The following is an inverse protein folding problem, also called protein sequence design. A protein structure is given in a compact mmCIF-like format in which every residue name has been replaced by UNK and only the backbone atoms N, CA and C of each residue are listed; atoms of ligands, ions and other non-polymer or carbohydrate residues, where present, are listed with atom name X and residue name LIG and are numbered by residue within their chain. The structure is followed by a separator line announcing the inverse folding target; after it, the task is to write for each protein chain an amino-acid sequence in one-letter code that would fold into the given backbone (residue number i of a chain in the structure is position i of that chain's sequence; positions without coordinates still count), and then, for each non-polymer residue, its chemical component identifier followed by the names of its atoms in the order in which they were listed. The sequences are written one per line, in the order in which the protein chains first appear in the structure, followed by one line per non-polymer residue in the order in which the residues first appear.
data_IF_987389763459
#
_entry.id   IF_987389763459
#
_cell.length_a   1.000
_cell.length_b   1.000
_cell.length_c   1.000
_cell.angle_alpha   90.00
_cell.angle_beta   90.00
_cell.angle_gamma   90.00
#
_symmetry.space_group_name_H-M   'P 1'
#
loop_
_entity.id
_entity.type
_entity.pdbx_description
1 polymer ?
#
# COMPACT_ATOMS: atom_id res chain seq x y z
N UNK A 1 19.25 8.18 -11.82
CA UNK A 1 18.14 8.48 -11.00
C UNK A 1 17.46 6.84 -10.74
N UNK A 2 17.80 6.66 -9.28
CA UNK A 2 16.88 5.70 -8.57
C UNK A 2 15.16 5.85 -8.72
N UNK A 3 14.91 4.74 -8.82
CA UNK A 3 13.02 4.59 -8.78
C UNK A 3 12.26 4.04 -7.54
N UNK A 4 11.49 4.61 -7.46
CA UNK A 4 9.96 4.13 -6.12
C UNK A 4 9.50 2.80 -7.07
N UNK A 5 9.65 1.33 -7.44
CA UNK A 5 8.68 1.03 -7.58
C UNK A 5 7.48 0.52 -6.91
N UNK A 6 5.98 1.27 -7.55
CA UNK A 6 5.00 1.60 -6.43
C UNK A 6 4.08 -0.03 -6.78
N UNK A 7 3.88 -0.97 -5.46
CA UNK A 7 2.52 -1.72 -5.89
C UNK A 7 1.26 -1.47 -5.10
N UNK A 8 0.38 -1.35 -5.95
CA UNK A 8 -0.84 -1.95 -5.85
C UNK A 8 -1.60 -2.55 -6.45
N UNK A 9 -2.59 -2.85 -5.98
CA UNK A 9 -4.07 -3.76 -5.96
C UNK A 9 -4.61 -3.87 -5.33
N UNK A 10 -5.97 -4.11 -5.65
CA UNK A 10 -7.10 -4.60 -4.98
C UNK A 10 -6.89 -5.64 -3.77
N UNK A 11 -7.32 -5.64 -2.91
CA UNK A 11 -7.58 -6.58 -1.55
C UNK A 11 -7.39 -7.63 -1.96
N UNK A 12 -7.05 -8.94 -1.41
CA UNK A 12 -6.91 -10.40 -2.00
C UNK A 12 -5.83 -10.69 -3.12
N UNK A 13 -5.38 -9.39 -3.70
CA UNK A 13 -4.51 -9.74 -5.07
C UNK A 13 -3.26 -10.80 -4.92
N UNK A 14 -2.85 -11.01 -3.51
CA UNK A 14 -1.44 -11.24 -3.33
C UNK A 14 -0.69 -10.34 -3.00
N UNK A 15 -0.63 -9.09 -3.44
CA UNK A 15 0.35 -8.14 -3.40
C UNK A 15 0.99 -8.13 -2.49
N UNK A 16 0.65 -8.72 -1.12
CA UNK A 16 1.78 -8.30 0.29
C UNK A 16 2.59 -10.12 -0.02
N UNK A 17 2.16 -10.74 -0.78
CA UNK A 17 3.13 -12.05 -0.79
C UNK A 17 3.92 -11.57 -2.34
N UNK A 18 3.57 -11.22 -3.05
CA UNK A 18 4.67 -10.42 -4.31
C UNK A 18 5.68 -9.56 -3.12
N UNK A 19 5.12 -8.52 -3.08
CA UNK A 19 5.98 -7.06 -2.30
C UNK A 19 7.40 -8.32 -1.45
N UNK A 20 6.66 -9.21 -0.82
CA UNK A 20 7.69 -9.80 0.49
C UNK A 20 8.50 -10.49 -0.79
N UNK A 21 8.55 -11.25 -1.68
CA UNK A 21 9.10 -12.03 -2.41
C UNK A 21 10.03 -11.09 -3.04
N UNK A 22 9.56 -9.90 -3.93
CA UNK A 22 10.53 -8.89 -4.63
C UNK A 22 11.66 -8.07 -3.53
N UNK A 23 11.41 -8.34 -2.28
CA UNK A 23 12.46 -7.25 -1.48
C UNK A 23 13.67 -8.67 -1.14
N UNK A 24 12.53 -10.15 -0.74
CA UNK A 24 13.38 -11.00 -1.05
C UNK A 24 14.43 -11.31 -2.47
N UNK A 25 14.34 -11.56 -3.87
CA UNK A 25 14.97 -11.06 -4.68
C UNK A 25 15.91 -9.95 -5.10
N UNK A 26 15.18 -9.19 -4.66
CA UNK A 26 16.29 -8.28 -4.65
C UNK A 26 16.32 -7.02 -4.00
N UNK A 27 17.48 -7.85 -2.53
CA UNK A 27 18.07 -7.07 -1.66
C UNK A 27 18.29 -6.10 -1.62
N UNK A 28 18.91 -4.90 -2.81
CA UNK A 28 19.65 -4.10 -2.75
C UNK A 28 18.46 -2.89 -2.75
N UNK A 29 16.98 -3.40 -3.54
CA UNK A 29 16.04 -2.36 -3.35
C UNK A 29 15.24 -2.25 -1.54
N UNK A 30 15.54 -1.13 -1.55
CA UNK A 30 14.82 -0.97 0.19
C UNK A 30 13.67 -0.55 0.28
N UNK A 31 13.07 -0.65 1.06
CA UNK A 31 11.22 -0.20 1.46
C UNK A 31 11.48 1.34 2.14
N UNK A 32 10.18 1.62 1.51
CA UNK A 32 9.82 2.88 2.35
C UNK A 32 9.09 2.59 3.91
N UNK A 33 8.84 3.04 4.79
CA UNK A 33 8.23 2.72 5.66
C UNK A 33 7.40 3.76 5.90
N UNK A 34 5.80 3.34 6.09
CA UNK A 34 5.01 4.61 6.12
C UNK A 34 4.60 4.78 7.86
N UNK A 35 4.28 6.03 8.32
CA UNK A 35 3.73 6.52 9.23
C UNK A 35 2.44 6.09 9.86
N UNK A 36 1.95 5.86 11.03
CA UNK A 36 0.19 5.49 11.46
C UNK A 36 0.21 6.10 13.31
N UNK A 37 -0.82 6.33 13.33
CA UNK A 37 -1.28 7.17 14.36
C UNK A 37 -1.79 5.71 14.98
N UNK A 38 -1.82 4.48 14.14
CA UNK A 38 -2.65 3.49 14.55
C UNK A 38 -2.35 2.90 15.97
N UNK A 39 -2.45 2.24 17.02
CA UNK A 39 -1.70 1.57 17.81
C UNK A 39 -1.09 0.38 17.52
N UNK A 40 -0.03 0.24 18.12
CA UNK A 40 0.47 -1.18 17.15
C UNK A 40 -0.47 -2.83 17.58
N UNK A 41 -0.57 -3.60 17.26
CA UNK A 41 -1.07 -4.79 17.14
C UNK A 41 0.51 -5.60 17.36
N UNK A 42 -0.24 -7.20 17.87
CA UNK A 42 0.63 -7.95 18.26
C UNK A 42 0.87 -8.16 17.03
N UNK A 43 2.30 -8.23 17.08
CA UNK A 43 3.44 -9.49 16.09
C UNK A 43 4.24 -7.85 15.02
N UNK A 44 3.61 -6.76 15.25
CA UNK A 44 3.89 -5.80 14.59
C UNK A 44 5.30 -4.74 15.29
N UNK A 45 6.36 -4.73 14.37
CA UNK A 45 7.19 -4.18 15.19
C UNK A 45 7.37 -2.38 14.28
N UNK A 46 8.19 -1.62 15.21
CA UNK A 46 8.21 -0.30 14.58
C UNK A 46 9.63 -0.15 14.27
N UNK A 47 9.35 0.69 12.72
CA UNK A 47 10.11 0.66 11.75
C UNK A 47 9.86 -0.39 10.93
N UNK A 48 9.23 -1.64 11.29
CA UNK A 48 8.79 -2.77 9.73
C UNK A 48 7.96 -2.15 9.33
N UNK A 49 6.84 -2.73 9.98
CA UNK A 49 5.40 -2.64 9.63
C UNK A 49 5.09 -0.79 9.37
N UNK A 50 5.25 -0.26 10.63
CA UNK A 50 5.13 1.15 10.13
C UNK A 50 6.18 1.87 11.06
N UNK A 51 6.33 3.31 11.28
CA UNK A 51 6.44 3.79 12.01
C UNK A 51 5.33 4.11 12.88
N UNK A 52 5.06 3.48 13.90
CA UNK A 52 4.16 4.36 15.08
C UNK A 52 4.11 5.13 15.33
N UNK A 53 3.61 6.43 15.64
CA UNK A 53 3.86 7.92 16.33
C UNK A 53 2.11 8.34 16.53
N UNK A 54 1.67 9.68 17.23
CA UNK A 54 0.43 10.15 17.55
C UNK A 54 0.62 11.56 16.41
N UNK A 55 -0.63 11.69 16.56
CA UNK A 55 -0.79 13.19 16.09
C UNK A 55 -0.30 14.33 16.38
N UNK A 56 0.91 14.56 17.54
CA UNK A 56 1.65 15.69 17.81
C UNK A 56 2.79 15.46 16.56
N UNK A 57 3.01 13.83 16.13
CA UNK A 57 4.62 13.81 15.68
C UNK A 57 3.70 14.25 13.81
N UNK A 58 2.83 14.00 13.50
CA UNK A 58 1.84 14.17 12.20
C UNK A 58 1.49 15.61 12.19
N UNK A 59 1.78 16.47 12.99
CA UNK A 59 1.20 17.82 13.02
C UNK A 59 2.81 18.82 12.51
N UNK A 60 3.93 17.98 13.71
CA UNK A 60 4.95 18.91 13.18
C UNK A 60 5.66 18.31 11.39
N UNK A 61 5.68 16.83 11.26
CA UNK A 61 5.88 16.89 9.41
C UNK A 61 5.42 17.69 8.79
N UNK A 62 3.39 18.19 9.44
CA UNK A 62 2.48 18.93 8.14
C UNK A 62 3.53 20.93 8.57
N UNK A 63 3.68 20.99 9.77
CA UNK A 63 4.16 22.63 10.19
C UNK A 63 5.83 22.72 9.22
N UNK A 64 6.36 21.50 8.96
CA UNK A 64 7.53 21.32 8.52
C UNK A 64 7.53 20.95 6.84
N UNK A 65 6.32 21.23 6.51
CA UNK A 65 6.50 20.77 5.21
C UNK A 65 6.89 19.60 4.64
N UNK A 66 7.28 18.96 5.60
CA UNK A 66 7.90 17.32 5.49
C UNK A 66 6.91 16.00 4.95
N UNK A 67 5.43 16.70 5.17
CA UNK A 67 4.23 15.45 4.73
C UNK A 67 4.11 15.21 3.27
N UNK A 68 4.57 14.24 2.94
CA UNK A 68 4.43 13.94 1.51
C UNK A 68 2.63 13.34 0.91
N UNK A 69 2.46 12.65 1.88
CA UNK A 69 1.02 12.00 1.81
C UNK A 69 -0.29 12.22 2.96
N UNK A 70 -1.16 11.67 2.89
CA UNK A 70 -2.06 11.26 4.46
C UNK A 70 -3.30 10.94 4.63
N UNK A 71 -3.96 10.14 4.37
CA UNK A 71 -5.15 9.30 4.45
C UNK A 71 -5.50 9.04 5.91
N UNK A 72 -6.81 9.44 6.60
CA UNK A 72 -7.50 9.38 7.91
C UNK A 72 -8.44 8.38 7.38
N UNK A 73 -8.86 7.91 8.50
CA UNK A 73 -9.38 6.65 8.57
C UNK A 73 -10.75 7.27 9.82
N UNK A 74 -11.44 7.67 10.12
CA UNK A 74 -12.70 7.61 10.92
C UNK A 74 -12.82 6.15 11.26
N UNK A 75 -12.49 5.66 12.38
CA UNK A 75 -13.09 4.40 13.05
C UNK A 75 -13.61 4.04 14.41
N UNK A 76 -14.44 3.08 14.97
CA UNK A 76 -15.10 2.98 16.21
C UNK A 76 -13.67 3.88 17.46
N UNK A 77 -12.78 3.48 17.29
CA UNK A 77 -11.69 3.79 18.08
C UNK A 77 -10.89 4.94 18.09
N UNK A 78 -11.51 5.73 17.05
CA UNK A 78 -10.93 7.34 16.72
C UNK A 78 -10.41 7.50 15.00
N UNK A 79 -9.64 8.34 15.14
CA UNK A 79 -9.23 9.32 13.63
C UNK A 79 -8.07 8.12 13.73
N UNK A 80 -7.82 7.36 12.92
CA UNK A 80 -6.46 7.12 12.67
C UNK A 80 -5.71 7.36 11.37
N UNK A 81 -4.81 7.91 10.96
CA UNK A 81 -3.98 8.51 9.68
C UNK A 81 -2.85 7.75 9.73
N UNK A 82 -2.68 7.55 8.22
CA UNK A 82 -1.59 6.60 7.37
C UNK A 82 -0.72 7.68 6.59
N UNK A 83 0.49 7.80 6.76
CA UNK A 83 1.26 8.91 6.14
C UNK A 83 2.64 8.59 5.57
N UNK A 84 3.38 9.16 4.62
CA UNK A 84 4.73 8.57 4.54
C UNK A 84 5.27 10.94 4.76
N UNK A 85 6.16 10.55 5.10
CA UNK A 85 7.10 11.72 5.39
C UNK A 85 8.57 12.13 4.69
N UNK A 86 8.90 12.83 4.11
CA UNK A 86 10.40 13.30 3.96
C UNK A 86 10.83 13.66 5.28
N UNK A 87 11.51 12.51 5.61
CA UNK A 87 12.03 12.47 6.92
C UNK A 87 13.48 11.65 6.40
N UNK A 88 13.93 11.76 5.60
CA UNK A 88 15.09 11.48 4.61
C UNK A 88 15.36 9.76 4.66
N UNK A 89 14.46 9.37 5.12
CA UNK A 89 14.69 7.56 4.57
C UNK A 89 14.74 7.56 2.83
N UNK A 90 14.20 8.37 1.91
CA UNK A 90 14.45 8.26 0.61
C UNK A 90 15.22 9.49 -0.02
N UNK A 91 16.38 8.78 -0.63
CA UNK A 91 16.99 9.11 -1.53
C UNK A 91 17.15 8.60 -2.61
N UNK A 92 16.52 9.33 -3.44
CA UNK A 92 16.81 9.22 -5.12
C UNK A 92 17.64 8.69 -6.05
N UNK A 93 18.78 9.93 -5.19
CA UNK A 93 20.21 9.68 -5.95
C UNK A 93 21.38 8.26 -5.61
N UNK A 94 20.95 7.66 -5.05
CA UNK A 94 21.87 6.45 -4.71
C UNK A 94 21.31 5.05 -4.41
N UNK A 95 19.28 5.33 -4.68
CA UNK A 95 18.94 3.92 -4.06
C UNK A 95 17.41 3.40 -4.67
N UNK A 96 16.77 2.82 -4.65
CA UNK A 96 15.84 2.06 -5.15
C UNK A 96 15.12 1.60 -4.07
N UNK A 97 13.85 2.02 -4.50
CA UNK A 97 12.91 1.49 -3.63
C UNK A 97 11.53 1.02 -3.67
N UNK A 98 10.81 0.06 -3.40
CA UNK A 98 9.51 -0.55 -3.10
C UNK A 98 8.58 -0.38 -2.04
N UNK A 99 7.65 0.42 -2.38
CA UNK A 99 6.42 0.75 -1.69
C UNK A 99 5.33 -0.25 -1.95
N UNK A 100 4.29 -0.04 -1.18
CA UNK A 100 2.97 -0.98 -1.44
C UNK A 100 1.94 -0.41 -0.44
N UNK A 101 1.01 0.39 -1.44
CA UNK A 101 0.10 1.24 -1.16
C UNK A 101 -0.80 1.43 -1.97
N UNK A 102 -2.01 2.70 -1.88
CA UNK A 102 -3.50 2.78 -2.81
C UNK A 102 -3.18 3.24 -3.69
N UNK A 103 -4.03 3.76 -4.47
CA UNK A 103 -3.55 4.42 -5.62
C UNK A 103 -3.51 6.23 -5.57
N UNK A 104 -4.33 6.19 -3.93
CA UNK A 104 -4.45 7.39 -3.76
C UNK A 104 -3.29 8.40 -3.14
N UNK A 105 -2.49 7.44 -2.49
CA UNK A 105 -1.15 7.93 -2.13
C UNK A 105 -0.11 7.12 -3.63
N UNK A 106 -0.26 6.85 -4.44
CA UNK A 106 0.79 6.82 -5.43
C UNK A 106 0.90 8.24 -6.30
N UNK A 107 -0.75 8.50 -6.53
CA UNK A 107 -0.54 10.06 -7.09
C UNK A 107 -0.12 11.04 -6.04
N UNK A 108 -0.05 11.17 -4.94
CA UNK A 108 0.56 12.22 -3.98
C UNK A 108 2.13 11.81 -4.60
N UNK A 109 2.56 10.92 -3.85
CA UNK A 109 4.08 10.16 -4.05
C UNK A 109 4.49 10.67 -5.35
N UNK A 110 3.78 10.66 -6.42
CA UNK A 110 3.89 11.23 -8.12
C UNK A 110 4.03 12.76 -8.39
N UNK A 111 3.02 13.11 -7.60
CA UNK A 111 2.75 14.46 -7.47
C UNK A 111 4.45 15.20 -6.46
N UNK A 112 5.36 14.78 -5.83
CA UNK A 112 6.17 14.75 -4.84
C UNK A 112 7.42 14.69 -5.74
N UNK A 113 7.64 13.59 -5.78
CA UNK A 113 8.83 12.64 -6.41
C UNK A 113 9.04 13.49 -7.97
N UNK A 114 7.80 13.55 -8.78
CA UNK A 114 7.85 13.47 -10.05
C UNK A 114 7.56 12.47 -10.61
N UNK A 115 6.71 12.51 -11.81
CA UNK A 115 6.61 11.40 -12.32
C UNK A 115 7.10 9.90 -12.78
N UNK A 116 8.48 10.90 -13.23
CA UNK A 116 10.14 9.99 -14.05
C UNK A 116 10.41 9.04 -12.43
N UNK A 117 10.42 9.21 -11.33
CA UNK A 117 10.70 8.80 -10.30
C UNK A 117 9.70 7.85 -9.76
N UNK A 118 8.61 7.36 -10.74
CA UNK A 118 7.54 6.64 -9.78
C UNK A 118 7.44 5.49 -11.12
N UNK A 119 7.31 4.22 -10.62
CA UNK A 119 7.57 3.25 -11.34
C UNK A 119 5.32 2.05 -10.59
N UNK A 120 4.97 2.64 -11.39
CA UNK A 120 3.50 1.97 -10.51
C UNK A 120 3.12 0.30 -11.23
N UNK A 121 3.41 -0.66 -10.25
CA UNK A 121 3.35 -1.99 -10.33
C UNK A 121 2.00 -2.35 -9.75
N UNK A 122 0.63 -2.24 -10.89
CA UNK A 122 -0.46 -2.93 -10.55
C UNK A 122 -0.70 -4.30 -10.72
N UNK A 123 -1.36 -4.89 -9.26
CA UNK A 123 -1.49 -6.27 -9.45
C UNK A 123 -2.63 -6.19 -9.59
N UNK A 124 -3.03 -7.01 -11.01
CA UNK A 124 -4.48 -7.33 -11.35
C UNK A 124 -4.84 -8.69 -10.77
N UNK A 125 -6.06 -9.23 -10.51
CA UNK A 125 -6.32 -10.67 -10.31
C UNK A 125 -8.49 -10.24 -10.24
N UNK A 126 -8.44 -11.45 -11.25
CA UNK A 126 -9.97 -11.82 -11.36
C UNK A 126 -10.96 -11.47 -9.91
N UNK A 127 -12.11 -10.85 -10.18
CA UNK A 127 -12.89 -10.66 -9.14
C UNK A 127 -13.73 -11.55 -7.70
N UNK A 128 -13.54 -12.54 -8.81
CA UNK A 128 -14.26 -13.49 -8.38
C UNK A 128 -13.37 -14.94 -7.43
N UNK A 129 -11.94 -14.83 -8.06
CA UNK A 129 -11.17 -15.41 -7.16
C UNK A 129 -10.45 -14.73 -6.21
N UNK A 130 -10.57 -12.92 -5.96
CA UNK A 130 -9.84 -12.04 -4.82
C UNK A 130 -11.17 -12.20 -3.63
N UNK A 131 -12.61 -12.50 -4.15
CA UNK A 131 -13.29 -12.79 -3.41
C UNK A 131 -13.41 -13.96 -2.51
N UNK A 132 -13.16 -15.42 -3.49
CA UNK A 132 -13.03 -16.39 -3.01
C UNK A 132 -12.05 -16.83 -1.69
N UNK A 133 -10.60 -15.82 -2.10
CA UNK A 133 -9.45 -15.56 -1.37
C UNK A 133 -9.58 -15.28 -0.08
N UNK A 134 -10.38 -13.67 -0.27
CA UNK A 134 -11.22 -12.92 0.95
C UNK A 134 -12.24 -13.73 1.98
N UNK A 135 -13.26 -14.26 1.43
CA UNK A 135 -13.96 -15.31 1.76
C UNK A 135 -13.17 -16.22 2.64
N UNK A 136 -12.65 -16.97 2.17
CA UNK A 136 -11.75 -18.25 3.11
C UNK A 136 -10.84 -17.51 4.14
N UNK A 137 -10.27 -16.95 3.93
CA UNK A 137 -9.10 -16.18 5.17
C UNK A 137 -10.16 -15.62 5.87
N UNK A 138 -11.27 -14.74 5.97
CA UNK A 138 -12.38 -14.38 6.78
C UNK A 138 -13.23 -15.64 7.58
N UNK A 139 -13.07 -17.02 6.92
CA UNK A 139 -13.83 -17.94 7.56
C UNK A 139 -13.03 -18.43 8.65
N UNK A 140 -11.39 -18.50 8.48
CA UNK A 140 -10.41 -18.56 9.58
C UNK A 140 -10.05 -17.78 10.61
N UNK A 141 -11.21 -16.60 10.73
CA UNK A 141 -10.48 -15.85 11.66
C UNK A 141 -11.10 -15.93 13.19
N UNK A 142 -11.15 -16.16 14.04
CA UNK A 142 -11.46 -16.37 15.51
C UNK A 142 -13.24 -15.46 15.64
N UNK A 143 -13.24 -14.50 14.98
CA UNK A 143 -14.55 -13.42 14.48
C UNK A 143 -14.44 -12.58 13.20
N UNK A 144 -15.55 -13.52 12.33
CA UNK A 144 -15.44 -13.55 11.11
C UNK A 144 -16.30 -12.15 10.64
N UNK A 145 -15.73 -10.82 9.94
CA UNK A 145 -16.24 -9.52 9.79
C UNK A 145 -16.65 -9.72 8.18
N UNK A 146 -17.36 -10.53 7.44
CA UNK A 146 -18.25 -10.40 6.38
C UNK A 146 -18.74 -9.12 6.08
N UNK A 147 -19.13 -7.81 6.49
CA UNK A 147 -19.74 -7.02 6.44
C UNK A 147 -18.47 -6.51 5.65
N UNK A 148 -17.55 -6.51 6.87
CA UNK A 148 -16.46 -5.38 6.47
C UNK A 148 -15.78 -5.97 5.58
N UNK A 149 -15.15 -7.20 4.84
CA UNK A 149 -15.22 -8.04 3.68
C UNK A 149 -15.50 -7.25 2.53
N UNK A 150 -17.10 -7.26 2.37
CA UNK A 150 -18.25 -7.05 1.33
C UNK A 150 -18.02 -5.03 1.26
N UNK A 151 -17.50 -4.65 1.92
CA UNK A 151 -17.03 -3.02 2.22
C UNK A 151 -15.89 -2.78 1.70
N UNK A 152 -15.29 -3.30 1.53
CA UNK A 152 -13.86 -3.39 1.34
C UNK A 152 -13.27 -4.03 -0.32
N UNK A 153 -14.27 -4.79 -0.45
CA UNK A 153 -14.21 -5.33 -2.12
C UNK A 153 -15.06 -4.62 -2.45
N UNK A 154 -16.36 -3.76 -2.27
CA UNK A 154 -16.97 -2.51 -3.27
C UNK A 154 -16.20 -1.11 -3.43
N UNK A 155 -15.47 -0.85 -1.95
CA UNK A 155 -14.25 0.41 -2.22
C UNK A 155 -13.35 0.20 -3.09
N UNK A 156 -12.51 -0.91 -3.12
CA UNK A 156 -11.11 -1.50 -4.17
C UNK A 156 -11.96 -1.52 -5.26
N UNK A 157 -12.85 -1.71 -5.73
CA UNK A 157 -13.65 -2.06 -6.84
C UNK A 157 -13.71 -0.04 -7.90
N UNK A 158 -14.08 0.21 -6.45
CA UNK A 158 -13.89 2.09 -7.27
C UNK A 158 -12.66 2.63 -7.70
N UNK A 159 -12.19 2.32 -6.06
CA UNK A 159 -10.68 3.58 -5.95
C UNK A 159 -9.93 2.67 -7.11
N UNK A 160 -9.92 1.42 -7.45
CA UNK A 160 -9.25 0.99 -8.91
C UNK A 160 -10.16 0.97 -10.39
N UNK A 161 -10.96 1.42 -10.35
CA UNK A 161 -11.45 1.67 -11.42
C UNK A 161 -10.79 2.05 -12.85
N UNK A 162 -10.87 1.53 -13.95
CA UNK A 162 -10.05 1.89 -15.09
C UNK A 162 -10.09 3.12 -15.67
N UNK A 163 -11.18 3.78 -15.08
CA UNK A 163 -11.42 5.77 -15.09
C UNK A 163 -10.46 6.08 -14.37
N UNK A 164 -9.86 5.54 -13.24
CA UNK A 164 -9.16 6.08 -11.99
C UNK A 164 -7.12 5.80 -12.32
N UNK A 165 -7.52 4.61 -13.17
CA UNK A 165 -6.35 3.51 -13.15
C UNK A 165 -5.80 4.61 -14.29
N UNK A 166 -6.18 5.05 -15.08
CA UNK A 166 -6.23 5.74 -16.33
C UNK A 166 -5.83 7.57 -15.73
N UNK A 167 -6.18 7.91 -15.28
CA UNK A 167 -6.24 9.23 -14.16
C UNK A 167 -4.86 9.07 -13.72
N UNK A 168 -4.61 8.32 -13.47
CA UNK A 168 -3.01 7.98 -12.46
C UNK A 168 -1.82 8.01 -13.40
N UNK A 169 -2.52 7.31 -14.69
CA UNK A 169 -1.18 7.03 -15.64
C UNK A 169 -0.65 6.01 -15.20
N UNK A 170 -1.52 5.31 -14.60
CA UNK A 170 -0.86 3.62 -14.32
C UNK A 170 -1.11 3.01 -15.93
N UNK A 171 0.32 3.15 -16.58
CA UNK A 171 0.02 1.97 -18.37
C UNK A 171 0.48 0.93 -16.99
N UNK A 172 -0.53 -0.38 -18.06
CA UNK A 172 -0.91 -1.70 -17.94
C UNK A 172 0.75 -1.91 -17.82
N UNK A 173 0.93 -2.77 -16.73
CA UNK A 173 2.16 -4.05 -17.04
C UNK A 173 1.35 -4.57 -16.70
N UNK A 174 0.89 -5.09 -17.18
CA UNK A 174 -0.33 -7.07 -16.89
C UNK A 174 0.94 -7.48 -16.52
N UNK A 175 0.72 -7.41 -14.70
CA UNK A 175 1.38 -8.79 -14.41
C UNK A 175 -0.38 -9.61 -14.28
N UNK A 176 -0.58 -10.41 -15.01
CA UNK A 176 -1.79 -11.44 -15.17
C UNK A 176 -1.21 -12.74 -13.72
N UNK A 177 -1.89 -12.37 -12.77
CA UNK A 177 -1.65 -13.73 -12.29
C UNK A 177 -2.27 -14.68 -12.64
N UNK A 178 -1.43 -15.18 -13.79
CA UNK A 178 -2.39 -16.48 -13.89
C UNK A 178 -1.59 -17.79 -13.37
N UNK A 179 -2.74 -18.53 -12.59
CA UNK A 179 -2.82 -20.01 -11.79
C UNK A 179 -1.27 -19.97 -10.79
N UNK A 180 -1.19 -19.96 -9.57
CA UNK A 180 -0.40 -20.54 -9.29
C UNK A 180 -1.02 -21.64 -7.92
N UNK A 181 -2.13 -22.21 -8.51
CA UNK A 181 -2.53 -23.21 -7.89
C UNK A 181 -2.03 -24.50 -7.85
N UNK A 182 -0.59 -24.32 -7.83
CA UNK A 182 0.10 -25.53 -8.24
C UNK A 182 1.45 -25.47 -6.79
N UNK A 183 1.10 -24.87 -5.88
CA UNK A 183 2.22 -24.71 -4.97
C UNK A 183 1.45 -24.61 -3.49
N UNK A 184 0.42 -24.78 -3.05
CA UNK A 184 0.10 -24.79 -1.45
C UNK A 184 0.33 -26.84 -1.03
#
# INVERSE_FOLDING_TARGET
MGKIFYLMGKSSSGKDTIYKELLQRFPKMKRIVLYTTRPRREGERDGVEYFFTDEEKLQQFRNQGQLIEERSYHTQYGVWSYFTADDGQINLRQEEYLVIGTLESYRAMKEYFGAESLVPLYIEVEDGLRLTRALEREKRQSQPRYDELCRRFLADSKDFSEENLRAAAVSYTHLRAHETDSYL
#
